data_IF_806670161225
#
_entry.id   IF_806670161225
#
_cell.length_a   1.000
_cell.length_b   1.000
_cell.length_c   1.000
_cell.angle_alpha   90.00
_cell.angle_beta   90.00
_cell.angle_gamma   90.00
#
_symmetry.space_group_name_H-M   'P 1'
#
loop_
_entity.id
_entity.type
_entity.pdbx_description
1 polymer ?
#
# COMPACT_ATOMS: atom_id res chain seq x y z
N UNK A 1 -22.08 11.58 11.00
CA UNK A 1 -22.63 10.37 10.37
C UNK A 1 -21.73 10.09 9.01
N UNK A 2 -21.35 10.73 8.07
CA UNK A 2 -19.97 10.96 7.03
C UNK A 2 -19.13 9.86 7.23
N UNK A 3 -18.33 9.77 8.90
CA UNK A 3 -17.37 9.12 9.23
C UNK A 3 -17.63 7.24 8.83
N UNK A 4 -18.97 7.24 9.02
CA UNK A 4 -19.45 5.61 9.22
C UNK A 4 -19.55 5.00 7.54
N UNK A 5 -20.24 6.05 6.66
CA UNK A 5 -20.09 5.76 5.33
C UNK A 5 -18.97 5.26 4.46
N UNK A 6 -17.80 5.62 5.53
CA UNK A 6 -16.25 4.67 4.64
C UNK A 6 -16.25 3.59 5.97
N UNK A 7 -16.23 4.12 7.39
CA UNK A 7 -15.75 2.69 8.39
C UNK A 7 -16.59 1.75 8.11
N UNK A 8 -17.96 1.66 7.78
CA UNK A 8 -19.25 0.09 7.90
C UNK A 8 -18.50 -0.19 6.48
N UNK A 9 -18.44 -0.06 5.34
CA UNK A 9 -17.50 -0.71 4.45
C UNK A 9 -16.73 -1.38 4.10
N UNK A 10 -15.27 -0.52 5.05
CA UNK A 10 -14.07 -0.71 5.24
C UNK A 10 -14.02 -2.30 6.31
N UNK A 11 -14.82 -1.65 7.56
CA UNK A 11 -15.39 -3.16 7.85
C UNK A 11 -15.68 -4.54 7.81
N UNK A 12 -16.54 -4.27 6.87
CA UNK A 12 -17.33 -5.37 5.96
C UNK A 12 -16.21 -6.32 5.29
N UNK A 13 -15.77 -5.48 4.53
CA UNK A 13 -14.22 -6.04 3.57
C UNK A 13 -13.46 -6.40 4.42
N UNK A 14 -13.18 -6.28 5.37
CA UNK A 14 -12.11 -6.33 6.22
C UNK A 14 -12.40 -7.86 7.07
N UNK A 15 -14.02 -8.10 7.36
CA UNK A 15 -14.36 -8.88 8.05
C UNK A 15 -14.38 -10.23 6.76
N UNK A 16 -15.03 -9.94 5.60
CA UNK A 16 -15.37 -10.61 4.32
C UNK A 16 -14.19 -11.28 3.86
N UNK A 17 -13.15 -10.55 4.26
CA UNK A 17 -11.52 -10.46 3.24
C UNK A 17 -10.81 -12.10 3.95
N UNK A 18 -11.05 -12.08 5.58
CA UNK A 18 -10.72 -13.29 6.31
C UNK A 18 -11.97 -14.54 6.40
N UNK A 19 -12.76 -14.16 6.51
CA UNK A 19 -14.23 -14.91 7.06
C UNK A 19 -15.08 -15.34 5.63
N UNK A 20 -15.09 -16.66 5.37
CA UNK A 20 -16.24 -16.93 4.13
C UNK A 20 -17.55 -16.86 4.81
N UNK A 21 -18.44 -16.39 4.04
CA UNK A 21 -19.96 -15.71 3.94
C UNK A 21 -20.83 -17.24 3.32
N UNK A 22 -20.96 -18.51 4.00
CA UNK A 22 -21.95 -19.49 4.12
C UNK A 22 -21.12 -19.62 2.34
N UNK A 23 -21.53 -19.97 1.74
CA UNK A 23 -21.65 -19.98 0.40
C UNK A 23 -20.35 -19.48 -0.45
N UNK A 24 -19.83 -18.27 -0.03
CA UNK A 24 -18.99 -17.28 -0.80
C UNK A 24 -17.96 -17.11 0.10
N UNK A 25 -16.44 -17.60 -0.64
CA UNK A 25 -15.67 -17.77 0.06
C UNK A 25 -15.12 -16.45 0.50
N UNK A 26 -14.26 -16.19 1.53
CA UNK A 26 -13.37 -15.03 2.07
C UNK A 26 -12.37 -14.68 1.05
N UNK A 27 -12.61 -13.15 0.29
CA UNK A 27 -12.33 -12.55 -0.58
C UNK A 27 -10.74 -12.86 -0.66
N UNK A 28 -10.12 -13.05 -0.02
CA UNK A 28 -8.24 -13.57 0.32
C UNK A 28 -7.96 -14.80 -0.70
N UNK A 29 -9.42 -15.47 -1.19
CA UNK A 29 -9.49 -17.01 -1.51
C UNK A 29 -9.76 -16.53 -2.82
N UNK A 30 -10.00 -15.50 -3.42
CA UNK A 30 -9.99 -15.31 -5.03
C UNK A 30 -8.74 -14.54 -5.59
N UNK A 31 -8.65 -15.27 -6.50
CA UNK A 31 -6.93 -15.47 -7.12
C UNK A 31 -6.72 -13.77 -7.58
N UNK A 32 -5.28 -13.81 -6.82
CA UNK A 32 -4.94 -12.25 -7.60
C UNK A 32 -5.37 -10.77 -7.33
N UNK A 33 -6.64 -11.29 -6.33
CA UNK A 33 -7.30 -9.61 -6.08
C UNK A 33 -6.39 -9.38 -4.53
N UNK A 34 -5.65 -10.83 -3.62
CA UNK A 34 -5.25 -10.27 -2.37
C UNK A 34 -4.90 -9.15 -2.37
N UNK A 35 -3.81 -8.57 -3.08
CA UNK A 35 -2.77 -7.45 -2.85
C UNK A 35 -3.50 -6.10 -3.05
N UNK A 36 -5.07 -6.16 -4.46
CA UNK A 36 -5.61 -4.66 -4.17
C UNK A 36 -7.00 -4.40 -3.24
N UNK A 37 -7.50 -5.35 -3.03
CA UNK A 37 -8.18 -5.28 -1.31
C UNK A 37 -7.65 -4.87 0.12
N UNK A 38 -6.11 -5.12 0.57
CA UNK A 38 -5.02 -4.99 1.31
C UNK A 38 -4.71 -3.36 0.76
N UNK A 39 -4.35 -2.87 -0.62
CA UNK A 39 -4.30 -1.41 -0.50
C UNK A 39 -5.53 -0.41 -0.49
N UNK A 40 -6.31 -1.23 -1.37
CA UNK A 40 -7.48 -0.07 -0.86
C UNK A 40 -8.18 0.20 0.23
N UNK A 41 -8.35 -1.05 1.04
CA UNK A 41 -8.74 -0.84 2.67
C UNK A 41 -7.71 -0.09 3.18
N UNK A 42 -6.22 -0.09 3.05
CA UNK A 42 -5.57 0.63 4.41
C UNK A 42 -5.48 2.31 3.26
N UNK A 43 -5.49 1.87 2.03
CA UNK A 43 -5.38 3.79 1.97
C UNK A 43 -6.41 4.75 1.95
N UNK A 44 -7.75 3.54 2.31
CA UNK A 44 -9.50 4.73 2.83
C UNK A 44 -9.10 4.68 4.16
N UNK A 45 -7.72 3.74 4.77
CA UNK A 45 -8.33 3.99 6.25
C UNK A 45 -7.09 4.68 6.69
N UNK A 46 -6.73 5.42 6.20
CA UNK A 46 -5.16 6.37 6.19
C UNK A 46 -5.12 7.35 5.75
N UNK A 47 -6.06 7.54 4.54
CA UNK A 47 -5.71 8.89 3.63
C UNK A 47 -7.33 9.32 3.66
N UNK A 48 -8.17 8.13 2.95
CA UNK A 48 -9.80 8.80 2.77
C UNK A 48 -10.34 9.20 3.89
N UNK A 49 -10.02 8.72 5.17
CA UNK A 49 -10.96 8.22 6.03
C UNK A 49 -10.70 9.95 6.87
N UNK A 50 -8.96 10.46 7.21
CA UNK A 50 -8.62 11.26 7.24
C UNK A 50 -8.97 12.68 6.40
N UNK A 51 -9.34 12.77 5.19
CA UNK A 51 -9.81 13.82 4.07
C UNK A 51 -11.21 14.06 3.98
N UNK A 52 -11.87 12.59 4.50
CA UNK A 52 -13.58 13.26 4.74
C UNK A 52 -13.71 13.86 6.31
N UNK A 53 -12.86 13.60 7.35
CA UNK A 53 -12.84 13.53 8.40
C UNK A 53 -12.77 15.93 8.44
N UNK A 54 -11.69 15.92 8.15
CA UNK A 54 -10.87 17.80 7.41
C UNK A 54 -12.16 18.19 6.89
N UNK A 55 -13.14 17.65 6.01
CA UNK A 55 -14.31 18.33 5.51
C UNK A 55 -13.57 19.08 4.45
N UNK A 56 -12.36 18.41 3.79
CA UNK A 56 -11.44 18.81 2.74
C UNK A 56 -11.75 18.42 1.47
N UNK A 57 -13.30 18.23 1.75
CA UNK A 57 -13.97 17.27 0.33
C UNK A 57 -14.55 18.12 -0.80
N UNK A 58 -13.14 18.87 -1.22
CA UNK A 58 -13.24 18.94 -2.57
C UNK A 58 -13.05 18.91 -3.14
N UNK A 59 -13.04 17.31 -4.50
CA UNK A 59 -13.30 16.30 -5.20
C UNK A 59 -12.15 17.36 -6.47
N UNK A 60 -10.67 18.09 -5.95
CA UNK A 60 -9.83 18.42 -6.83
C UNK A 60 -9.79 16.95 -7.61
N UNK A 61 -9.15 16.90 -8.86
CA UNK A 61 -8.68 15.85 -9.66
C UNK A 61 -7.35 15.18 -8.72
N UNK A 62 -6.48 16.30 -8.08
CA UNK A 62 -5.91 16.37 -7.57
C UNK A 62 -5.72 15.35 -6.28
N UNK A 63 -6.45 15.12 -5.73
CA UNK A 63 -6.85 14.59 -4.65
C UNK A 63 -7.07 12.90 -4.91
N UNK A 64 -7.65 12.86 -5.98
CA UNK A 64 -8.30 11.74 -6.26
C UNK A 64 -6.68 10.70 -7.38
N UNK A 65 -6.28 11.17 -7.55
CA UNK A 65 -4.81 11.27 -8.07
C UNK A 65 -4.06 10.49 -7.05
N UNK A 66 -3.46 11.69 -6.14
CA UNK A 66 -2.95 11.16 -4.81
C UNK A 66 -3.34 9.69 -3.74
N UNK A 67 -4.58 9.67 -3.48
CA UNK A 67 -5.56 8.59 -3.03
C UNK A 67 -5.30 7.49 -4.16
N UNK A 68 -4.98 7.71 -5.37
CA UNK A 68 -4.77 6.49 -6.20
C UNK A 68 -3.25 6.03 -5.86
N UNK A 69 -2.24 7.14 -5.91
CA UNK A 69 -0.69 7.20 -5.95
C UNK A 69 -0.43 5.93 -4.26
N UNK A 70 -1.15 6.67 -3.28
CA UNK A 70 -0.68 6.03 -1.85
C UNK A 70 -1.53 4.40 -2.04
N UNK A 71 -2.90 4.37 -2.70
CA UNK A 71 -2.96 3.11 -2.92
C UNK A 71 -2.28 2.47 -3.49
N UNK A 72 -1.41 2.82 -4.71
CA UNK A 72 -0.35 1.74 -5.44
C UNK A 72 0.64 1.76 -4.54
N UNK A 73 1.32 2.50 -3.75
CA UNK A 73 2.03 2.57 -2.85
C UNK A 73 1.83 1.47 -1.82
N UNK A 74 1.00 1.27 -1.65
CA UNK A 74 0.41 -0.23 -0.33
C UNK A 74 0.68 -1.02 -1.04
N UNK A 75 -0.19 -0.83 -2.67
CA UNK A 75 -0.26 -2.35 -3.14
C UNK A 75 1.51 -3.00 -3.65
N UNK A 76 2.05 -2.11 -3.63
CA UNK A 76 3.52 -2.57 -3.85
C UNK A 76 4.08 -3.02 -2.65
N UNK A 77 4.23 -2.63 -1.78
CA UNK A 77 4.21 -2.67 -0.43
C UNK A 77 3.92 -4.34 -0.12
N UNK A 78 2.99 -4.57 -0.11
CA UNK A 78 2.08 -6.19 -0.05
C UNK A 78 2.91 -6.91 -0.79
N UNK A 79 3.43 -6.81 -2.25
CA UNK A 79 4.24 -7.34 -2.81
C UNK A 79 5.47 -8.05 -1.96
N UNK A 80 6.17 -7.59 -1.33
CA UNK A 80 7.03 -8.88 -0.26
C UNK A 80 6.66 -9.79 0.76
N UNK A 81 5.31 -9.36 0.82
CA UNK A 81 4.65 -10.20 1.53
C UNK A 81 3.89 -11.38 0.98
N UNK A 82 3.15 -11.04 -0.14
CA UNK A 82 3.45 -12.30 -1.32
C UNK A 82 4.44 -13.08 -1.50
N UNK A 83 5.33 -12.24 -1.14
CA UNK A 83 6.42 -13.50 -1.86
C UNK A 83 7.04 -14.26 -0.65
N UNK A 84 6.99 -13.34 0.61
CA UNK A 84 7.25 -14.54 1.49
C UNK A 84 6.08 -15.36 1.90
N UNK A 85 4.66 -15.15 1.45
CA UNK A 85 4.06 -15.99 1.60
C UNK A 85 3.66 -17.05 0.68
N UNK A 86 4.31 -17.26 -0.27
CA UNK A 86 4.08 -18.28 -1.36
C UNK A 86 4.20 -19.75 -0.82
N UNK A 87 4.89 -20.36 -0.26
CA UNK A 87 4.68 -21.80 0.19
C UNK A 87 3.42 -21.78 1.00
N UNK A 88 2.96 -20.83 2.10
CA UNK A 88 1.66 -21.21 3.09
C UNK A 88 0.59 -21.49 2.01
N UNK A 89 0.51 -20.07 1.21
CA UNK A 89 -0.42 -19.97 0.23
C UNK A 89 -0.25 -21.00 -1.30
N UNK A 90 0.28 -21.36 -1.04
CA UNK A 90 0.22 -22.93 -1.61
C UNK A 90 -0.33 -23.80 -1.22
N UNK A 91 -0.02 -24.26 0.15
CA UNK A 91 -0.84 -25.31 0.75
C UNK A 91 -2.37 -24.84 0.61
N UNK A 92 -2.88 -23.74 1.25
CA UNK A 92 -3.85 -23.12 1.30
C UNK A 92 -4.87 -23.11 -0.24
N UNK A 93 -3.75 -23.43 -1.11
CA UNK A 93 -4.46 -23.66 -2.73
C UNK A 93 -4.77 -21.44 -3.20
N UNK A 94 -4.57 -20.92 -2.02
CA UNK A 94 -4.69 -19.23 -2.82
C UNK A 94 -4.11 -18.80 -3.72
N UNK A 95 -4.49 -18.56 -4.72
CA UNK A 95 -3.36 -17.98 -6.10
C UNK A 95 -2.94 -16.66 -5.86
N UNK A 96 -1.55 -16.11 -5.81
CA UNK A 96 -1.23 -14.93 -5.89
C UNK A 96 -0.55 -14.16 -6.99
N UNK A 97 -0.22 -13.24 -6.82
CA UNK A 97 0.25 -12.69 -8.06
C UNK A 97 2.49 -12.74 -7.88
N UNK A 98 2.46 -13.31 -6.75
CA UNK A 98 4.10 -13.73 -6.08
C UNK A 98 4.38 -15.10 -6.72
N UNK A 99 3.20 -16.21 -6.75
CA UNK A 99 3.06 -17.48 -7.55
C UNK A 99 3.44 -17.22 -8.74
N UNK A 100 2.56 -16.71 -9.42
CA UNK A 100 2.38 -17.09 -10.76
C UNK A 100 4.11 -16.07 -11.50
N UNK A 101 4.20 -14.99 -10.60
CA UNK A 101 5.82 -14.67 -11.50
C UNK A 101 6.84 -15.06 -10.88
N UNK A 102 6.91 -15.44 -9.66
CA UNK A 102 7.72 -16.07 -8.74
C UNK A 102 8.64 -14.70 -8.62
N UNK A 103 9.43 -15.12 -7.66
CA UNK A 103 10.25 -14.22 -6.20
C UNK A 103 11.40 -13.06 -7.05
N UNK A 104 11.73 -13.64 -8.36
CA UNK A 104 12.54 -12.27 -8.67
C UNK A 104 11.70 -11.36 -9.68
N UNK A 105 10.87 -11.76 -10.35
CA UNK A 105 9.99 -10.92 -11.29
C UNK A 105 8.81 -10.12 -10.46
N UNK A 106 8.63 -10.58 -9.67
CA UNK A 106 7.76 -9.77 -8.05
C UNK A 106 8.27 -9.12 -7.33
N UNK A 107 9.91 -9.17 -7.21
CA UNK A 107 10.07 -7.80 -6.82
C UNK A 107 10.96 -6.97 -7.67
N UNK A 108 11.30 -7.26 -8.84
CA UNK A 108 11.18 -6.38 -9.96
C UNK A 108 9.94 -5.42 -9.91
N UNK A 109 8.70 -6.12 -10.28
CA UNK A 109 7.47 -5.36 -10.42
C UNK A 109 7.76 -4.35 -9.29
N UNK A 110 7.33 -4.73 -8.20
CA UNK A 110 7.30 -3.83 -6.47
C UNK A 110 8.91 -2.61 -7.24
N UNK A 111 9.96 -3.04 -7.18
CA UNK A 111 11.29 -2.12 -7.38
C UNK A 111 10.77 -0.71 -8.10
N UNK A 112 10.53 -1.54 -9.53
CA UNK A 112 10.00 -0.30 -11.04
C UNK A 112 8.56 0.20 -10.60
N UNK A 113 7.83 -0.54 -9.86
CA UNK A 113 6.21 0.23 -9.57
C UNK A 113 6.99 1.54 -8.46
N UNK A 114 7.98 0.93 -6.86
CA UNK A 114 8.20 2.18 -6.57
C UNK A 114 8.93 3.43 -6.99
N UNK A 115 9.69 2.92 -8.32
CA UNK A 115 10.09 4.21 -8.92
C UNK A 115 9.34 5.06 -9.79
N UNK A 116 8.49 4.36 -10.36
CA UNK A 116 7.34 5.12 -10.74
C UNK A 116 6.44 5.97 -10.32
N UNK A 117 6.40 5.45 -9.10
CA UNK A 117 5.48 6.20 -7.85
C UNK A 117 6.18 7.54 -7.56
N UNK A 118 7.88 7.20 -7.31
CA UNK A 118 8.80 8.33 -6.75
C UNK A 118 8.64 9.61 -7.88
N UNK A 119 8.32 8.87 -8.81
CA UNK A 119 8.40 10.03 -10.73
C UNK A 119 7.17 10.90 -9.75
N UNK A 120 6.03 10.00 -9.75
CA UNK A 120 4.10 10.27 -9.86
C UNK A 120 4.20 11.43 -8.99
N UNK A 121 4.78 10.97 -7.65
CA UNK A 121 4.83 12.16 -6.52
C UNK A 121 5.48 13.31 -6.59
N UNK A 122 6.59 13.10 -7.45
CA UNK A 122 7.51 14.30 -7.52
C UNK A 122 7.04 15.29 -8.99
N UNK A 123 6.21 14.48 -9.60
CA UNK A 123 5.40 15.50 -10.40
C UNK A 123 4.46 16.48 -10.23
N UNK A 124 3.74 15.46 -9.10
CA UNK A 124 2.42 16.09 -8.21
C UNK A 124 3.14 17.16 -7.49
N UNK A 125 4.08 16.90 -7.44
CA UNK A 125 4.87 18.50 -5.76
C UNK A 125 5.18 19.54 -6.28
N UNK A 126 4.91 19.91 -7.94
CA UNK A 126 5.08 20.92 -8.57
C UNK A 126 3.31 21.48 -8.55
N UNK A 127 2.47 21.05 -8.58
CA UNK A 127 1.20 21.87 -9.14
C UNK A 127 0.35 21.91 -7.35
N UNK A 128 0.76 21.39 -6.36
CA UNK A 128 0.37 21.91 -5.38
C UNK A 128 1.08 22.30 -4.54
N UNK A 129 1.23 23.69 -4.06
CA UNK A 129 2.36 24.26 -3.00
C UNK A 129 2.04 23.54 -1.36
N UNK A 130 0.59 23.67 -1.32
CA UNK A 130 -0.26 23.19 0.00
C UNK A 130 0.14 21.59 0.05
N UNK A 131 0.53 21.06 -0.42
CA UNK A 131 0.75 19.52 -0.06
C UNK A 131 2.21 19.04 -0.87
N UNK A 132 2.77 19.75 -1.00
CA UNK A 132 4.36 19.86 -1.01
C UNK A 132 5.11 18.54 -0.97
N UNK A 133 5.33 18.93 0.65
CA UNK A 133 6.33 18.26 1.85
C UNK A 133 5.43 16.71 1.71
N UNK A 134 4.06 16.81 1.95
CA UNK A 134 3.75 15.84 2.03
C UNK A 134 4.04 14.28 0.91
N UNK A 135 4.16 15.24 -0.45
CA UNK A 135 4.07 14.57 -1.76
C UNK A 135 5.62 14.45 -1.51
N UNK A 136 6.34 15.48 -1.59
CA UNK A 136 7.99 14.76 -1.38
C UNK A 136 8.85 13.69 -0.33
N UNK A 137 7.54 13.46 0.54
CA UNK A 137 7.92 12.49 1.33
C UNK A 137 7.82 11.36 1.42
N UNK A 138 6.30 11.16 0.29
CA UNK A 138 5.94 9.89 -0.15
C UNK A 138 7.48 9.54 -1.56
N UNK A 139 7.60 10.78 -2.18
CA UNK A 139 8.79 10.37 -3.60
C UNK A 139 10.00 9.84 -2.68
N UNK A 140 10.36 10.71 -1.64
CA UNK A 140 11.99 9.88 -1.03
C UNK A 140 11.52 8.47 -0.47
N UNK A 141 10.39 8.52 0.13
CA UNK A 141 10.16 7.10 0.78
C UNK A 141 10.07 5.49 -0.35
N UNK A 142 9.63 6.41 -1.70
CA UNK A 142 9.33 5.00 -2.48
C UNK A 142 10.61 4.88 -3.00
N UNK A 143 11.93 5.94 -3.26
CA UNK A 143 13.39 5.65 -3.61
C UNK A 143 13.66 4.48 -2.31
N UNK A 144 13.17 4.82 -0.85
CA UNK A 144 13.96 3.95 -0.05
C UNK A 144 13.40 2.91 0.39
N UNK A 145 12.17 3.00 -0.47
CA UNK A 145 11.67 1.42 -0.69
C UNK A 145 12.52 0.26 -1.71
N UNK A 146 13.17 0.85 -2.50
CA UNK A 146 13.37 0.09 -3.50
C UNK A 146 15.02 -0.90 -3.41
N UNK A 147 15.41 -0.67 -2.40
CA UNK A 147 17.15 -1.13 -2.03
C UNK A 147 16.35 -2.20 -0.98
N UNK A 148 15.19 -2.35 -0.14
CA UNK A 148 14.73 -2.97 0.56
C UNK A 148 14.37 -4.06 0.14
N UNK A 149 13.35 -4.07 -0.78
CA UNK A 149 12.79 -4.75 -1.84
C UNK A 149 13.54 -5.51 -2.61
N UNK A 150 14.25 -5.58 -3.22
CA UNK A 150 15.09 -5.86 -3.83
C UNK A 150 16.46 -7.10 -2.87
N UNK A 151 16.46 -6.41 -2.02
CA UNK A 151 17.24 -7.17 -0.82
C UNK A 151 16.44 -8.76 -0.20
N UNK A 152 15.30 -8.71 -0.41
CA UNK A 152 14.17 -9.25 0.09
C UNK A 152 14.35 -10.78 -0.07
N UNK A 153 14.15 -11.83 0.64
CA UNK A 153 14.66 -13.49 0.37
C UNK A 153 13.91 -14.35 1.14
N UNK A 154 12.94 -15.04 0.68
CA UNK A 154 11.90 -16.10 0.81
C UNK A 154 12.25 -17.01 2.19
N UNK A 155 13.10 -16.77 2.40
CA UNK A 155 13.43 -17.86 3.19
C UNK A 155 14.45 -16.95 4.90
N UNK A 156 13.94 -15.65 4.75
CA UNK A 156 14.32 -14.90 5.89
C UNK A 156 13.23 -15.25 7.00
N UNK A 157 13.62 -14.79 8.34
CA UNK A 157 12.47 -14.79 9.76
C UNK A 157 11.69 -13.89 9.33
N UNK A 158 10.50 -14.18 9.98
CA UNK A 158 9.37 -13.43 9.99
C UNK A 158 9.74 -11.89 10.56
N UNK A 159 10.15 -11.74 11.60
CA UNK A 159 10.55 -10.08 12.11
C UNK A 159 11.37 -9.61 10.97
N UNK A 160 12.02 -10.30 9.78
CA UNK A 160 12.25 -9.61 9.14
C UNK A 160 11.37 -8.95 7.53
N UNK A 161 10.22 -9.29 7.40
CA UNK A 161 9.22 -8.89 6.77
C UNK A 161 8.69 -7.90 7.71
N UNK A 162 7.89 -8.27 9.44
CA UNK A 162 6.98 -7.65 10.23
C UNK A 162 7.48 -6.38 10.57
N UNK A 163 9.15 -6.13 10.53
CA UNK A 163 10.18 -5.65 11.29
C UNK A 163 10.54 -4.87 10.18
N UNK A 164 11.12 -5.37 9.40
CA UNK A 164 12.13 -4.29 8.25
C UNK A 164 11.15 -3.67 6.88
N UNK A 165 10.35 -5.13 6.36
CA UNK A 165 9.76 -4.49 5.20
C UNK A 165 8.35 -4.10 5.93
N UNK A 166 7.52 -4.01 6.40
CA UNK A 166 6.45 -3.04 7.26
C UNK A 166 6.41 -1.97 7.50
N UNK A 167 8.14 -1.39 7.80
CA UNK A 167 8.70 0.12 8.08
C UNK A 167 8.53 0.75 7.20
N UNK A 168 8.61 0.28 5.73
CA UNK A 168 8.51 0.98 4.91
C UNK A 168 6.85 1.94 4.58
N UNK A 169 6.17 1.99 5.51
CA UNK A 169 4.61 2.06 5.61
C UNK A 169 4.90 3.49 6.57
N UNK A 170 5.99 3.39 7.49
CA UNK A 170 6.18 4.51 8.37
C UNK A 170 7.11 5.48 7.42
N UNK A 171 7.83 5.12 6.71
CA UNK A 171 8.89 5.81 5.84
C UNK A 171 8.29 7.34 5.49
N UNK A 172 6.99 7.84 4.80
CA UNK A 172 6.50 9.00 4.58
C UNK A 172 6.39 9.55 5.55
N UNK A 173 5.94 9.01 7.07
CA UNK A 173 5.37 10.35 8.10
C UNK A 173 6.52 10.86 8.97
N UNK A 174 8.22 9.75 8.76
CA UNK A 174 9.21 10.14 9.42
C UNK A 174 9.52 11.10 8.75
N UNK A 175 9.84 10.98 7.01
CA UNK A 175 10.59 11.87 6.35
C UNK A 175 9.75 13.28 6.39
N UNK A 176 7.92 13.37 6.33
CA UNK A 176 7.65 14.72 6.93
C UNK A 176 7.82 15.09 8.06
N UNK A 177 8.24 14.48 8.97
CA UNK A 177 8.15 15.19 10.01
C UNK A 177 9.64 15.46 10.17
N UNK A 178 10.64 15.22 9.64
CA UNK A 178 12.09 15.80 9.36
C UNK A 178 12.21 16.70 8.29
N UNK A 179 11.04 17.08 7.20
CA UNK A 179 11.01 17.68 6.63
C UNK A 179 10.17 19.23 6.69
N UNK A 180 9.23 18.98 7.49
CA UNK A 180 8.28 19.98 8.48
C UNK A 180 9.23 20.63 9.22
N UNK A 181 10.36 20.52 9.72
CA UNK A 181 11.09 20.82 10.85
C UNK A 181 12.23 21.48 10.14
N UNK A 182 12.62 21.46 8.77
CA UNK A 182 13.84 22.19 8.28
C UNK A 182 13.10 23.12 7.05
N UNK A 183 11.65 22.87 6.64
CA UNK A 183 11.13 24.05 6.03
C UNK A 183 9.76 24.73 6.41
#
# INVERSE_FOLDING_TARGET
MKVLVILIPIGFISFWYVVDLKSIPAIRSIPFIKLFVIGITWSLSTFGLPLMISNSLYCSKNYAILFLSITFYVILQTIPFDIRDIDYDTELKIKTLAQRLGVKKSKLLSATGFLTLSITFYLISFHELSTQIIVQSYAISSLLAIPLILAINPHKKEYYYSGVIESILLFPFLIHLFLSKVF
#
